data_IF_251403519069
#
_entry.id   IF_251403519069
#
_cell.length_a   1.000
_cell.length_b   1.000
_cell.length_c   1.000
_cell.angle_alpha   90.00
_cell.angle_beta   90.00
_cell.angle_gamma   90.00
#
_symmetry.space_group_name_H-M   'P 1'
#
loop_
_entity.id
_entity.type
_entity.pdbx_description
1 polymer ?
#
# COMPACT_ATOMS: atom_id res chain seq x y z
N UNK A 1 -10.75 16.42 -6.04
CA UNK A 1 -10.89 14.94 -6.06
C UNK A 1 -9.47 15.17 -6.38
N UNK A 2 -8.77 15.43 -7.63
CA UNK A 2 -7.59 15.30 -7.96
C UNK A 2 -6.35 15.32 -6.93
N UNK A 3 -7.02 16.32 -6.34
CA UNK A 3 -5.78 16.59 -4.60
C UNK A 3 -5.39 15.50 -3.98
N UNK A 4 -7.05 15.20 -3.89
CA UNK A 4 -6.73 14.14 -2.51
C UNK A 4 -6.50 12.77 -3.46
N UNK A 5 -6.78 12.42 -4.53
CA UNK A 5 -5.95 11.11 -5.49
C UNK A 5 -4.54 11.57 -5.22
N UNK A 6 -3.99 12.28 -5.78
CA UNK A 6 -2.78 12.60 -5.61
C UNK A 6 -2.00 12.27 -4.13
N UNK A 7 -2.26 12.96 -3.77
CA UNK A 7 -1.83 12.55 -1.95
C UNK A 7 -2.05 11.12 -1.46
N UNK A 8 -3.04 10.81 -1.84
CA UNK A 8 -3.00 9.16 -1.14
C UNK A 8 -2.20 8.56 -1.97
N UNK A 9 -2.13 8.66 -3.27
CA UNK A 9 -1.02 7.84 -4.08
C UNK A 9 0.48 8.31 -3.41
N UNK A 10 0.71 9.21 -3.26
CA UNK A 10 2.38 9.89 -2.39
C UNK A 10 2.23 8.68 -1.74
N UNK A 11 1.34 9.26 -0.52
CA UNK A 11 1.37 7.86 0.49
C UNK A 11 1.51 6.42 0.54
N UNK A 12 1.31 6.12 -0.23
CA UNK A 12 1.10 4.83 -0.79
C UNK A 12 2.69 4.50 -1.48
N UNK A 13 3.37 5.25 -2.15
CA UNK A 13 4.78 5.61 -2.64
C UNK A 13 5.33 5.64 -1.06
N UNK A 14 5.52 6.21 -0.75
CA UNK A 14 6.39 6.68 0.49
C UNK A 14 6.33 5.40 1.48
N UNK A 15 5.21 4.60 1.95
CA UNK A 15 4.91 2.99 2.58
C UNK A 15 6.04 1.99 1.54
N UNK A 16 6.05 2.36 0.73
CA UNK A 16 6.66 0.88 -0.30
C UNK A 16 8.18 1.23 -0.38
N UNK A 17 8.92 2.79 0.23
CA UNK A 17 9.89 2.66 0.62
C UNK A 17 10.35 3.52 2.50
N UNK A 18 9.48 3.19 3.59
CA UNK A 18 9.92 3.19 4.53
C UNK A 18 10.00 2.27 5.42
N UNK A 19 11.15 1.94 6.03
CA UNK A 19 11.15 0.75 7.12
C UNK A 19 10.73 0.85 8.08
N UNK A 20 9.75 1.74 8.53
CA UNK A 20 9.04 1.70 9.83
C UNK A 20 7.49 2.34 8.96
N UNK A 21 6.07 2.08 9.34
CA UNK A 21 5.25 2.61 8.55
C UNK A 21 4.25 3.36 9.85
N UNK A 22 4.85 4.16 10.72
CA UNK A 22 4.70 4.84 11.80
C UNK A 22 4.23 6.34 11.02
N UNK A 23 3.87 6.43 10.16
CA UNK A 23 3.27 7.70 8.96
C UNK A 23 3.21 7.10 7.99
N UNK A 24 1.82 6.51 7.20
CA UNK A 24 0.95 7.20 7.56
C UNK A 24 -0.57 6.05 7.95
N UNK A 25 0.33 5.27 8.57
CA UNK A 25 -1.01 4.14 9.32
C UNK A 25 -1.21 4.11 10.22
N UNK A 26 -2.16 3.16 10.47
CA UNK A 26 -3.44 3.44 12.00
C UNK A 26 -2.40 2.74 13.33
N UNK A 27 -1.95 2.75 14.63
CA UNK A 27 -1.96 1.96 15.54
C UNK A 27 -2.64 0.35 15.30
N UNK A 28 -3.86 0.05 14.57
CA UNK A 28 -4.11 -1.13 14.70
C UNK A 28 -4.42 -1.69 13.17
N UNK A 29 -3.38 -1.23 12.31
CA UNK A 29 -4.01 -1.35 10.90
C UNK A 29 -3.50 -2.89 10.73
N UNK A 30 -4.61 -3.45 9.42
CA UNK A 30 -4.50 -4.98 9.43
C UNK A 30 -4.03 -5.29 7.69
N UNK A 31 -3.06 -5.60 7.31
CA UNK A 31 -2.55 -5.99 6.46
C UNK A 31 -2.89 -8.05 6.16
N UNK A 32 -3.39 -8.03 4.81
CA UNK A 32 -3.33 -9.16 4.05
C UNK A 32 -2.00 -9.57 3.00
N UNK A 33 -0.93 -9.76 3.38
CA UNK A 33 0.19 -9.73 2.43
C UNK A 33 -0.14 -11.01 1.59
N UNK A 34 0.87 -10.81 0.26
CA UNK A 34 0.75 -11.33 -1.41
C UNK A 34 1.08 -12.67 -0.67
N UNK A 35 1.57 -13.11 0.59
CA UNK A 35 1.15 -14.59 0.35
C UNK A 35 0.36 -15.19 0.97
N UNK A 36 -0.73 -14.34 1.71
CA UNK A 36 -1.58 -14.59 1.48
C UNK A 36 -1.79 -14.72 3.82
N UNK A 37 -0.12 -14.53 4.05
CA UNK A 37 -0.19 -14.27 5.65
C UNK A 37 -1.27 -13.24 5.97
N UNK A 38 -1.55 -13.19 7.23
CA UNK A 38 -2.06 -12.01 7.74
C UNK A 38 -1.45 -11.16 8.76
N UNK A 39 -1.28 -10.06 8.82
CA UNK A 39 -0.21 -9.50 9.63
C UNK A 39 -0.86 -8.59 10.42
N UNK A 40 -0.95 -8.33 11.75
CA UNK A 40 -1.51 -6.79 12.31
C UNK A 40 0.17 -6.11 13.38
N UNK A 41 -0.59 -5.20 12.72
CA UNK A 41 0.63 -3.66 13.11
C UNK A 41 0.23 -3.82 14.45
N UNK A 42 1.62 -3.67 15.29
CA UNK A 42 1.48 -2.98 16.77
C UNK A 42 2.59 -1.70 16.44
N UNK A 43 2.61 -0.52 16.75
CA UNK A 43 3.27 0.54 16.62
C UNK A 43 5.17 0.40 17.40
N UNK A 44 5.90 0.41 16.19
CA UNK A 44 7.25 0.20 16.71
C UNK A 44 7.80 -0.90 15.73
N UNK A 45 6.74 -1.90 15.13
CA UNK A 45 7.21 -2.66 14.07
C UNK A 45 8.14 -2.03 13.12
N UNK A 46 9.21 -2.46 12.80
CA UNK A 46 10.27 -2.24 11.83
C UNK A 46 9.92 -3.41 10.49
N UNK A 47 9.86 -3.08 9.54
CA UNK A 47 9.70 -3.86 7.94
C UNK A 47 11.08 -3.26 7.59
N UNK A 48 11.54 -4.77 6.73
CA UNK A 48 12.79 -4.40 5.97
C UNK A 48 12.67 -3.69 4.97
N UNK A 49 13.87 -2.92 4.34
CA UNK A 49 13.79 -1.86 3.29
C UNK A 49 13.65 -2.57 2.44
N UNK A 50 12.45 -2.37 1.75
CA UNK A 50 12.47 -2.75 0.03
C UNK A 50 13.64 -2.47 -0.86
N UNK A 51 14.69 -3.41 -1.13
CA UNK A 51 15.74 -3.29 -1.84
C UNK A 51 15.34 -3.09 -3.05
N UNK A 52 14.05 -3.33 -3.22
CA UNK A 52 13.40 -3.47 -4.99
C UNK A 52 13.31 -2.17 -5.48
N UNK A 53 13.24 -1.91 -6.60
CA UNK A 53 12.89 -0.75 -7.37
C UNK A 53 11.27 -1.22 -7.97
N UNK A 54 10.55 -0.27 -6.85
CA UNK A 54 8.81 -0.64 -7.27
C UNK A 54 8.29 0.53 -8.27
N UNK A 55 6.77 0.40 -8.91
CA UNK A 55 6.35 1.45 -9.73
C UNK A 55 4.73 1.12 -9.39
N UNK A 56 4.15 1.93 -8.72
CA UNK A 56 2.52 1.97 -9.19
C UNK A 56 2.09 2.30 -10.56
N UNK A 57 1.23 1.60 -11.15
CA UNK A 57 0.31 1.64 -12.24
C UNK A 57 -1.14 1.88 -11.95
N UNK A 58 -1.96 2.31 -12.67
CA UNK A 58 -3.29 1.94 -12.90
C UNK A 58 -4.09 2.56 -11.46
N UNK A 59 -3.66 3.27 -11.23
CA UNK A 59 -3.89 3.68 -9.58
C UNK A 59 -5.41 4.17 -9.52
N UNK A 60 -6.31 4.05 -8.57
CA UNK A 60 -8.10 4.73 -8.80
C UNK A 60 -8.44 5.09 -7.12
N UNK A 61 -8.82 5.88 -6.96
CA UNK A 61 -9.50 6.29 -5.64
C UNK A 61 -10.59 6.34 -5.72
N UNK A 62 -11.52 5.79 -4.67
CA UNK A 62 -12.85 5.77 -4.55
C UNK A 62 -13.58 6.45 -3.29
N UNK A 63 -14.11 7.33 -3.42
CA UNK A 63 -14.67 7.98 -2.33
C UNK A 63 -15.70 7.28 -1.29
N UNK A 64 -15.70 6.57 -0.30
CA UNK A 64 -16.41 5.92 0.41
C UNK A 64 -17.56 7.29 1.56
N UNK A 65 -16.73 7.38 2.10
CA UNK A 65 -17.55 8.94 2.22
C UNK A 65 -16.85 10.49 2.63
N UNK A 66 -17.05 11.31 3.36
CA UNK A 66 -16.26 12.24 3.75
C UNK A 66 -15.08 12.00 4.38
N UNK A 67 -14.78 10.91 4.93
CA UNK A 67 -13.64 10.85 5.98
C UNK A 67 -13.07 9.21 5.90
N UNK A 68 -13.18 8.71 4.53
CA UNK A 68 -13.09 6.97 4.26
C UNK A 68 -12.64 7.06 2.54
N UNK A 69 -11.90 6.41 2.16
CA UNK A 69 -11.25 6.56 0.59
C UNK A 69 -11.18 4.58 0.55
N UNK A 70 -11.17 4.52 -0.43
CA UNK A 70 -10.95 3.04 -0.71
C UNK A 70 -10.11 3.52 -2.01
N UNK A 71 -8.92 2.90 -2.26
CA UNK A 71 -7.85 2.85 -3.50
C UNK A 71 -7.53 1.15 -3.83
N UNK A 72 -7.12 1.30 -5.11
CA UNK A 72 -6.88 0.04 -5.85
C UNK A 72 -5.69 0.35 -6.63
N UNK A 73 -4.73 -0.33 -7.25
CA UNK A 73 -3.96 0.12 -7.59
C UNK A 73 -3.31 -1.55 -8.20
N UNK A 74 -2.38 -1.34 -10.04
CA UNK A 74 -1.20 -2.45 -9.63
C UNK A 74 0.04 -2.51 -9.69
N UNK A 75 0.96 -2.97 -8.68
CA UNK A 75 2.57 -2.58 -8.47
C UNK A 75 3.06 -3.67 -9.02
N UNK A 76 4.21 -3.00 -9.72
CA UNK A 76 5.66 -3.59 -10.66
C UNK A 76 6.78 -3.70 -9.66
N UNK A 77 7.18 -4.66 -9.45
CA UNK A 77 8.43 -4.77 -8.48
C UNK A 77 9.10 -5.63 -9.09
N UNK A 78 10.57 -4.50 -9.37
CA UNK A 78 11.59 -4.75 -10.57
C UNK A 78 13.00 -5.66 -9.47
N UNK A 79 13.07 -6.77 -9.74
CA UNK A 79 13.54 -7.39 -9.12
C UNK A 79 15.31 -7.11 -9.59
N UNK A 80 16.47 -6.52 -8.94
CA UNK A 80 17.76 -6.23 -8.87
C UNK A 80 18.50 -7.70 -9.66
N UNK A 81 18.40 -8.48 -9.07
CA UNK A 81 19.22 -10.09 -9.74
C UNK A 81 18.79 -10.68 -10.94
N UNK A 82 17.39 -10.93 -11.38
CA UNK A 82 17.02 -11.19 -12.35
C UNK A 82 16.23 -10.55 -12.79
N UNK A 83 16.14 -10.07 -14.27
CA UNK A 83 15.56 -9.37 -15.19
C UNK A 83 13.95 -9.98 -14.81
N UNK A 84 13.32 -10.43 -13.94
CA UNK A 84 11.59 -10.79 -14.12
C UNK A 84 11.19 -9.61 -12.87
N UNK A 85 9.90 -9.27 -13.48
CA UNK A 85 8.93 -8.39 -12.63
C UNK A 85 7.96 -9.16 -12.44
N UNK A 86 8.15 -8.51 -11.14
CA UNK A 86 6.58 -9.72 -9.95
C UNK A 86 5.53 -9.03 -10.28
N UNK A 87 4.23 -9.21 -10.51
CA UNK A 87 3.14 -8.31 -10.19
C UNK A 87 2.33 -8.41 -9.59
N UNK A 88 1.87 -7.44 -8.62
CA UNK A 88 0.74 -7.45 -7.95
C UNK A 88 -0.47 -6.17 -7.81
N UNK A 89 -1.60 -6.92 -7.59
CA UNK A 89 -2.97 -6.39 -7.60
C UNK A 89 -2.64 -5.73 -6.08
N UNK A 90 -3.07 -4.42 -5.75
CA UNK A 90 -2.91 -3.62 -4.24
C UNK A 90 -4.24 -2.98 -4.17
N UNK A 91 -4.66 -3.08 -2.87
CA UNK A 91 -6.16 -1.94 -2.57
C UNK A 91 -5.76 -2.12 -1.36
N UNK A 92 -6.10 -0.87 -0.63
CA UNK A 92 -6.04 0.03 0.81
C UNK A 92 -7.49 0.51 1.26
N UNK A 93 -7.83 0.90 2.48
CA UNK A 93 -8.24 1.80 3.34
C UNK A 93 -7.82 2.46 4.05
N UNK A 94 -8.02 3.78 3.54
CA UNK A 94 -7.55 5.50 4.44
C UNK A 94 -9.32 5.68 5.08
N UNK A 95 -8.56 6.12 6.40
CA UNK A 95 -9.28 6.92 7.14
C UNK A 95 -8.75 8.31 7.88
N UNK A 96 -9.67 9.44 7.09
CA UNK A 96 -9.36 10.60 7.65
C UNK A 96 -9.19 10.62 9.24
N UNK A 97 -8.58 11.01 10.52
CA UNK A 97 -8.38 10.96 11.54
C UNK A 97 -7.02 11.96 12.13
N UNK A 98 -7.62 12.68 13.25
CA UNK A 98 -7.56 14.19 13.33
C UNK A 98 -6.39 15.04 12.32
N UNK A 99 -7.37 15.24 11.05
CA UNK A 99 -6.92 16.13 9.62
C UNK A 99 -6.09 15.26 9.14
N UNK A 100 -5.40 14.03 9.36
CA UNK A 100 -4.68 13.64 8.90
C UNK A 100 -5.32 11.93 8.00
N UNK A 101 -4.60 11.84 6.98
CA UNK A 101 -5.45 10.16 6.24
C UNK A 101 -4.35 8.98 7.06
N UNK A 102 -4.92 7.73 7.84
CA UNK A 102 -4.39 7.19 8.22
C UNK A 102 -4.89 5.97 7.36
N UNK A 103 -3.82 4.52 6.85
CA UNK A 103 -4.33 3.70 6.26
C UNK A 103 -4.98 2.83 7.44
N UNK A 104 -6.06 2.40 7.57
CA UNK A 104 -6.31 1.43 8.43
C UNK A 104 -6.29 -0.27 7.66
N UNK A 105 -6.07 -0.52 6.76
CA UNK A 105 -6.03 -1.44 6.10
C UNK A 105 -5.40 -1.95 4.68
N UNK A 106 -5.02 -2.95 4.46
CA UNK A 106 -3.92 -3.23 3.48
C UNK A 106 -4.42 -4.58 2.24
N UNK A 107 -3.96 -4.82 1.28
CA UNK A 107 -4.16 -6.30 0.80
C UNK A 107 -2.79 -5.69 -0.24
N UNK A 108 -2.19 -7.07 -0.47
CA UNK A 108 -2.17 -7.42 -1.88
C UNK A 108 -1.76 -8.61 -2.48
N UNK A 109 -2.09 -8.92 -3.45
CA UNK A 109 -2.51 -10.16 -4.47
C UNK A 109 -1.53 -10.51 -5.07
N UNK A 110 -0.50 -11.37 -5.18
CA UNK A 110 0.54 -11.74 -6.47
C UNK A 110 -0.19 -11.80 -7.73
N UNK A 111 -0.06 -11.68 -9.03
CA UNK A 111 -0.61 -11.97 -10.03
C UNK A 111 0.80 -12.85 -10.63
N UNK A 112 0.14 -14.44 -10.25
CA UNK A 112 0.89 -15.55 -11.04
C UNK A 112 0.89 -14.68 -12.58
N UNK A 113 1.70 -14.89 -13.69
CA UNK A 113 1.13 -15.51 -15.32
C UNK A 113 0.54 -16.21 -15.20
N UNK A 114 -0.69 -15.86 -15.87
CA UNK A 114 -1.59 -16.76 -16.17
C UNK A 114 -1.52 -17.49 -17.53
N UNK A 115 -1.03 -18.68 -16.97
CA UNK A 115 -1.13 -19.37 -18.57
C UNK A 115 -1.79 -18.96 -19.55
#
# INVERSE_FOLDING_TARGET
MEILEKYILEMEEKLLRTETRESPVKDDFVEFCSSGKEYHYTKGDVFNKIEYQCKITEFKLEQLSNHCVFVTYKLIKYSKSNKEKQYSLRSSIWKLLDDNWKMIFHQGTLQTKNK
#
